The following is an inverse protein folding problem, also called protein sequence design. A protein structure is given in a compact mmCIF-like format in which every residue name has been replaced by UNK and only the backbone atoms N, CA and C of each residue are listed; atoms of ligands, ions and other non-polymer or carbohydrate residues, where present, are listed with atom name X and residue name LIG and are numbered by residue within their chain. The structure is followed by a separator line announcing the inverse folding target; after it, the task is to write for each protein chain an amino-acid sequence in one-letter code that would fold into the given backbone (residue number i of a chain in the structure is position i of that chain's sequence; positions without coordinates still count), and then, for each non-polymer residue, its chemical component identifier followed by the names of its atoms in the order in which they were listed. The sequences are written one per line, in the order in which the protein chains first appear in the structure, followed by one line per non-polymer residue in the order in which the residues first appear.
data_IF_855842619829
#
_entry.id   IF_855842619829
#
_cell.length_a   1.000
_cell.length_b   1.000
_cell.length_c   1.000
_cell.angle_alpha   90.00
_cell.angle_beta   90.00
_cell.angle_gamma   90.00
#
_symmetry.space_group_name_H-M   'P 1'
#
loop_
_entity.id
_entity.type
_entity.pdbx_description
1 polymer ?
#
# COMPACT_ATOMS: atom_id res chain seq x y z
N UNK A 1 5.86 -2.95 -0.31
CA UNK A 1 5.23 -1.81 -0.92
C UNK A 1 4.96 -0.61 -0.29
N UNK A 2 3.84 -1.05 0.41
CA UNK A 2 2.48 -0.34 0.76
C UNK A 2 3.29 0.48 2.04
N UNK A 3 3.98 -0.44 3.00
CA UNK A 3 4.57 0.16 4.23
C UNK A 3 5.54 1.57 3.79
N UNK A 4 6.68 1.27 3.18
CA UNK A 4 7.71 2.32 2.35
C UNK A 4 6.58 3.54 1.97
N UNK A 5 5.37 3.35 1.21
CA UNK A 5 4.99 4.60 0.48
C UNK A 5 4.10 5.33 1.48
N UNK A 6 3.84 4.39 2.61
CA UNK A 6 2.63 5.29 3.41
C UNK A 6 3.68 5.52 4.33
N UNK A 7 5.17 5.86 4.31
CA UNK A 7 5.98 6.51 5.34
C UNK A 7 6.86 7.39 4.35
N UNK A 8 6.89 7.14 3.04
CA UNK A 8 7.67 8.26 2.42
C UNK A 8 7.00 8.82 1.02
N UNK A 9 5.74 8.80 1.02
CA UNK A 9 4.73 9.31 0.11
C UNK A 9 4.94 9.13 -1.34
N UNK A 10 6.23 7.96 -1.38
CA UNK A 10 5.95 7.48 -2.63
C UNK A 10 6.59 5.71 -2.83
N UNK A 11 6.48 5.58 -4.12
CA UNK A 11 7.04 3.89 -4.14
C UNK A 11 8.39 3.76 -3.95
N UNK A 12 9.01 2.56 -3.65
CA UNK A 12 10.66 2.70 -3.42
C UNK A 12 11.56 2.06 -5.28
N UNK A 13 10.65 2.14 -6.04
CA UNK A 13 11.15 1.61 -7.36
C UNK A 13 10.08 2.78 -8.61
N UNK A 14 9.52 3.13 -8.34
CA UNK A 14 8.84 4.53 -9.21
C UNK A 14 9.68 4.67 -10.27
N UNK A 15 9.78 4.70 -11.60
CA UNK A 15 10.17 4.68 -12.63
C UNK A 15 9.16 5.79 -13.85
N UNK A 16 10.12 5.76 -14.20
CA UNK A 16 9.13 7.34 -15.39
C UNK A 16 7.77 6.75 -16.36
N UNK A 17 7.70 5.56 -15.96
CA UNK A 17 6.44 4.76 -16.81
C UNK A 17 6.46 3.39 -16.30
N UNK A 18 5.29 2.56 -16.77
CA UNK A 18 5.55 1.29 -16.11
C UNK A 18 6.67 0.41 -16.37
N UNK A 19 6.96 0.08 -17.27
CA UNK A 19 8.23 -0.69 -17.75
C UNK A 19 9.50 -0.04 -17.17
N UNK A 20 9.54 0.86 -16.64
CA UNK A 20 10.84 1.63 -16.46
C UNK A 20 10.71 1.16 -14.73
N UNK A 21 9.09 0.96 -14.25
CA UNK A 21 9.23 1.26 -12.81
C UNK A 21 9.09 -1.00 -12.88
N UNK A 22 8.60 -1.61 -13.40
CA UNK A 22 9.29 -2.95 -13.40
C UNK A 22 10.58 -3.28 -13.29
N UNK A 23 11.53 -2.82 -14.55
CA UNK A 23 12.69 -2.62 -14.45
C UNK A 23 13.51 -2.58 -13.23
N UNK A 24 13.16 -1.33 -12.75
CA UNK A 24 13.41 -0.88 -11.16
C UNK A 24 13.08 -2.25 -10.07
N UNK A 25 11.87 -2.51 -10.34
CA UNK A 25 11.38 -3.96 -8.97
C UNK A 25 12.12 -5.24 -9.41
N UNK A 26 13.32 -5.11 -10.50
CA UNK A 26 14.24 -6.13 -10.55
C UNK A 26 15.21 -6.17 -10.03
N UNK A 27 16.34 -5.11 -11.01
CA UNK A 27 17.11 -4.39 -10.59
C UNK A 27 17.77 -3.33 -9.86
N UNK A 28 16.78 -2.53 -9.09
CA UNK A 28 16.84 -1.44 -8.57
C UNK A 28 17.46 -1.98 -7.28
N UNK A 29 18.58 -1.41 -6.29
CA UNK A 29 18.28 -1.83 -4.96
C UNK A 29 17.24 -0.81 -3.80
N UNK A 30 17.08 -1.40 -2.86
CA UNK A 30 16.59 -0.84 -2.17
C UNK A 30 16.80 0.53 -1.46
N UNK A 31 16.41 1.70 -1.61
CA UNK A 31 17.21 2.55 -1.08
C UNK A 31 15.90 3.61 0.07
N UNK A 32 16.41 4.05 1.30
CA UNK A 32 15.93 5.26 1.68
C UNK A 32 16.59 6.57 1.80
N UNK A 33 15.54 7.49 1.59
CA UNK A 33 15.88 8.71 1.81
C UNK A 33 16.04 8.82 3.15
N UNK A 34 17.11 10.01 3.73
CA UNK A 34 17.19 10.60 4.50
C UNK A 34 16.16 11.26 5.75
N UNK A 35 15.24 12.16 5.02
CA UNK A 35 13.91 12.75 5.44
C UNK A 35 12.73 11.97 4.25
N UNK A 36 11.14 11.96 5.29
CA UNK A 36 11.40 12.08 7.01
C UNK A 36 11.71 10.98 7.32
N UNK A 37 12.05 11.53 8.66
CA UNK A 37 12.93 10.47 9.78
C UNK A 37 11.77 8.97 10.21
N UNK A 38 12.24 7.97 10.32
CA UNK A 38 12.08 6.57 10.33
C UNK A 38 12.18 5.96 11.10
N UNK A 39 11.94 5.22 11.98
CA UNK A 39 12.34 4.31 12.78
C UNK A 39 13.19 2.99 12.40
N UNK A 40 14.10 2.40 12.62
CA UNK A 40 14.95 1.65 12.26
C UNK A 40 14.31 0.27 12.67
N UNK A 41 13.18 -0.44 13.31
CA UNK A 41 12.37 -1.03 12.91
C UNK A 41 11.79 -1.08 11.77
N UNK A 42 11.09 -0.12 11.18
CA UNK A 42 10.37 0.08 9.66
C UNK A 42 11.05 0.19 8.95
N UNK A 43 12.64 0.59 9.12
CA UNK A 43 13.16 0.66 7.62
C UNK A 43 13.70 -1.54 7.51
N UNK A 44 14.31 -1.90 8.99
CA UNK A 44 14.02 -3.31 8.75
C UNK A 44 13.21 -3.97 8.53
N UNK A 45 11.97 -4.03 8.57
CA UNK A 45 10.64 -4.63 8.29
C UNK A 45 10.66 -4.67 6.51
N UNK A 46 10.79 -3.08 6.18
CA UNK A 46 10.53 -3.21 4.98
C UNK A 46 11.72 -3.93 3.97
N UNK A 47 13.20 -3.59 4.13
CA UNK A 47 14.05 -4.51 3.66
C UNK A 47 13.77 -6.27 3.76
N UNK A 48 13.38 -6.79 4.75
CA UNK A 48 13.31 -8.28 4.85
C UNK A 48 11.99 -8.64 3.73
N UNK A 49 11.07 -7.39 3.83
CA UNK A 49 9.88 -7.72 2.97
C UNK A 49 10.10 -7.46 1.42
N UNK A 50 10.89 -6.65 1.03
CA UNK A 50 11.51 -6.34 -0.33
C UNK A 50 12.78 -7.22 -0.92
N UNK A 51 12.96 -8.62 -0.05
CA UNK A 51 14.27 -9.32 -0.49
C UNK A 51 13.30 -9.63 -2.03
N UNK A 52 14.90 -9.52 -3.23
CA UNK A 52 14.45 -10.06 -4.15
C UNK A 52 14.21 -11.47 -4.49
N UNK A 53 15.24 -12.55 -3.51
CA UNK A 53 14.98 -13.63 -3.43
C UNK A 53 14.05 -14.06 -2.56
N UNK A 54 12.72 -14.70 -3.13
CA UNK A 54 11.55 -15.28 -2.22
C UNK A 54 11.57 -15.52 -0.88
N UNK A 55 12.65 -16.93 -1.31
CA UNK A 55 13.14 -17.80 0.03
C UNK A 55 13.85 -17.40 0.61
N UNK A 56 14.36 -15.79 0.90
CA UNK A 56 14.95 -15.20 1.67
C UNK A 56 13.99 -14.03 2.48
N UNK A 57 13.11 -14.01 1.74
CA UNK A 57 11.92 -13.18 2.16
C UNK A 57 11.24 -12.97 3.90
N UNK A 58 10.97 -12.32 4.37
CA UNK A 58 10.39 -12.47 5.71
C UNK A 58 8.91 -12.67 5.32
N UNK A 59 8.44 -13.56 6.13
CA UNK A 59 6.77 -14.44 6.20
C UNK A 59 7.04 -15.72 4.89
N UNK A 60 8.32 -16.35 4.40
CA UNK A 60 8.79 -17.30 3.59
C UNK A 60 8.47 -18.45 4.83
N UNK A 61 9.23 -18.83 5.61
CA UNK A 61 9.29 -20.15 6.25
C UNK A 61 7.92 -20.12 7.58
N UNK A 62 7.57 -19.39 8.30
CA UNK A 62 6.49 -19.41 9.04
C UNK A 62 5.41 -18.50 8.75
N UNK A 63 5.37 -17.89 7.46
CA UNK A 63 4.11 -16.79 7.30
C UNK A 63 3.88 -16.05 7.82
N UNK A 64 2.93 -14.94 7.98
CA UNK A 64 2.13 -13.83 8.83
C UNK A 64 2.96 -14.24 10.08
N UNK A 65 3.41 -14.65 10.56
CA UNK A 65 3.72 -14.38 12.09
C UNK A 65 4.82 -14.01 12.25
N UNK A 66 6.41 -14.40 11.33
CA UNK A 66 6.85 -13.68 11.16
C UNK A 66 6.90 -11.93 11.24
N UNK A 67 6.26 -11.78 10.65
CA UNK A 67 5.81 -10.05 10.57
C UNK A 67 5.26 -9.65 11.82
N UNK A 68 4.43 -9.96 12.29
CA UNK A 68 3.41 -9.94 13.48
C UNK A 68 4.22 -10.30 14.86
N UNK A 69 5.71 -11.07 14.55
CA UNK A 69 6.74 -10.62 16.02
C UNK A 69 7.74 -9.54 15.94
N UNK A 70 7.79 -9.01 13.78
CA UNK A 70 9.08 -8.38 14.12
C UNK A 70 8.72 -7.13 14.95
N UNK A 71 10.20 -6.54 15.42
CA UNK A 71 9.70 -5.15 16.48
C UNK A 71 9.20 -3.61 16.00
N UNK A 72 9.21 -3.80 14.55
CA UNK A 72 7.98 -2.96 14.39
C UNK A 72 6.78 -2.70 14.47
N UNK A 73 6.16 -3.94 14.92
CA UNK A 73 4.41 -4.36 15.37
C UNK A 73 4.92 -5.21 17.35
N UNK A 74 5.63 -4.42 17.67
CA UNK A 74 5.90 -4.61 19.13
C UNK A 74 4.62 -3.82 19.94
N UNK A 75 3.85 -4.43 20.97
CA UNK A 75 2.91 -3.43 21.50
C UNK A 75 1.81 -3.68 20.70
N UNK A 76 1.62 -4.40 19.44
CA UNK A 76 0.54 -4.64 18.95
C UNK A 76 -0.20 -5.89 19.39
N UNK A 77 -1.55 -5.60 19.98
CA UNK A 77 -2.20 -6.45 20.10
C UNK A 77 -3.44 -7.15 18.95
N UNK A 78 -3.05 -8.47 18.44
CA UNK A 78 -3.77 -8.41 17.32
C UNK A 78 -4.91 -9.40 17.01
N UNK A 79 -5.36 -9.62 18.48
CA UNK A 79 -6.52 -9.97 18.39
C UNK A 79 -7.57 -8.89 19.03
N UNK A 80 -7.35 -7.61 19.37
CA UNK A 80 -8.18 -6.69 20.11
C UNK A 80 -8.20 -5.46 18.66
N UNK A 81 -7.37 -5.27 17.75
CA UNK A 81 -6.96 -4.36 16.61
C UNK A 81 -8.17 -4.43 16.15
N UNK A 82 -9.34 -4.75 15.97
CA UNK A 82 -10.40 -3.94 15.79
C UNK A 82 -11.70 -3.36 16.10
N UNK A 83 -11.16 -3.53 17.55
CA UNK A 83 -11.40 -2.59 18.52
C UNK A 83 -10.39 -1.46 19.42
N UNK A 84 -9.30 -1.44 18.60
CA UNK A 84 -8.33 -0.30 18.71
C UNK A 84 -8.95 0.94 18.11
N UNK A 85 -8.57 1.99 19.43
CA UNK A 85 -9.12 3.55 18.32
C UNK A 85 -8.35 4.05 17.31
N UNK A 86 -8.65 4.05 16.29
CA UNK A 86 -7.68 4.31 15.04
C UNK A 86 -7.17 5.44 15.31
N UNK A 87 -5.61 5.70 14.66
CA UNK A 87 -5.50 6.71 14.80
C UNK A 87 -6.40 8.29 14.14
N UNK A 88 -7.02 8.04 12.77
CA UNK A 88 -7.56 9.28 12.37
C UNK A 88 -9.09 8.65 11.94
N UNK A 89 -10.30 9.34 12.17
CA UNK A 89 -11.54 8.94 11.62
C UNK A 89 -11.91 10.19 10.87
N UNK A 90 -12.34 9.49 9.85
CA UNK A 90 -12.32 10.48 8.66
C UNK A 90 -13.98 11.00 9.24
N UNK A 91 -14.18 12.37 8.60
CA UNK A 91 -15.72 13.01 8.47
C UNK A 91 -16.64 11.98 7.68
N UNK A 92 -17.91 12.24 8.09
CA UNK A 92 -18.90 11.49 6.82
C UNK A 92 -18.92 12.04 5.74
N UNK A 93 -18.86 10.79 4.71
CA UNK A 93 -18.80 11.32 3.26
C UNK A 93 -20.03 11.32 2.43
N UNK A 94 -20.74 12.27 2.29
CA UNK A 94 -22.30 11.93 1.17
C UNK A 94 -21.26 12.07 0.18
N UNK A 95 -22.28 10.28 -0.18
CA UNK A 95 -22.48 9.75 -1.32
C UNK A 95 -23.03 9.99 -2.44
N UNK A 96 -24.09 10.95 -2.36
CA UNK A 96 -25.01 11.75 -3.44
C UNK A 96 -24.54 12.02 -4.78
N UNK A 97 -23.53 12.58 -4.56
CA UNK A 97 -22.52 12.78 -5.80
C UNK A 97 -22.02 11.99 -6.58
N UNK A 98 -21.82 10.34 -6.53
CA UNK A 98 -21.65 9.73 -6.66
C UNK A 98 -22.91 8.65 -7.78
N UNK A 99 -24.06 9.16 -6.93
CA UNK A 99 -25.50 9.02 -7.62
C UNK A 99 -26.08 8.74 -9.39
N UNK A 100 -25.64 9.80 -9.96
CA UNK A 100 -25.67 10.53 -11.14
C UNK A 100 -25.42 9.13 -12.20
N UNK A 101 -26.26 8.50 -12.47
CA UNK A 101 -26.24 7.23 -13.40
C UNK A 101 -26.62 8.38 -14.81
N UNK A 102 -25.78 8.06 -16.12
CA UNK A 102 -25.98 8.02 -17.05
C UNK A 102 -27.73 7.62 -17.44
N UNK A 103 -27.97 8.86 -18.03
CA UNK A 103 -29.04 8.30 -19.00
C UNK A 103 -29.23 9.70 -20.06
N UNK A 104 -28.02 9.10 -20.99
CA UNK A 104 -28.25 10.21 -22.55
C UNK A 104 -27.89 9.19 -23.35
N UNK A 105 -28.35 8.04 -23.50
CA UNK A 105 -28.44 7.78 -24.93
C UNK A 105 -29.48 5.97 -25.47
N UNK A 106 -30.80 6.30 -24.60
CA UNK A 106 -31.89 6.12 -24.95
C UNK A 106 -33.19 6.90 -25.22
N UNK A 107 -32.55 8.30 -26.17
CA UNK A 107 -33.50 8.97 -26.71
C UNK A 107 -33.56 9.23 -28.09
N UNK A 108 -32.87 7.80 -28.90
CA UNK A 108 -32.39 8.25 -30.40
C UNK A 108 -32.90 7.24 -30.90
N UNK A 109 -33.98 6.58 -30.99
CA UNK A 109 -34.47 5.55 -32.11
C UNK A 109 -35.59 5.48 -31.88
N UNK A 110 -36.81 6.74 -31.99
CA UNK A 110 -38.19 6.70 -32.45
C UNK A 110 -38.60 8.27 -32.87
N UNK A 111 -37.93 8.24 -34.44
CA UNK A 111 -38.14 9.50 -35.23
C UNK A 111 -37.88 9.38 -36.43
N UNK A 112 -38.37 8.70 -37.30
CA UNK A 112 -38.28 8.57 -38.68
C UNK A 112 -39.62 7.84 -39.86
N UNK A 113 -39.94 8.82 -40.06
CA UNK A 113 -41.92 8.71 -41.33
C UNK A 113 -41.04 8.30 -42.36
#
# INVERSE_FOLDING_TARGET
IFIYELLYGSTPFKGQGNRATLHNVIGQALRFPELPHVSSAARDLIKGLLVKEPQKRIAYKRGATEIKQHPFFEGVNWALIRSATPPHVPEPVDFSCFASKDKESLAAVDGGK
#
